data_IF_018013470877
#
_entry.id   IF_018013470877
#
_cell.length_a   1.000
_cell.length_b   1.000
_cell.length_c   1.000
_cell.angle_alpha   90.00
_cell.angle_beta   90.00
_cell.angle_gamma   90.00
#
_symmetry.space_group_name_H-M   'P 1'
#
loop_
_entity.id
_entity.type
_entity.pdbx_description
1 polymer ?
#
# COMPACT_ATOMS: atom_id res chain seq x y z
N UNK A 1 6.92 -34.32 -28.20
CA UNK A 1 7.54 -33.44 -26.80
C UNK A 1 8.19 -33.00 -26.73
N UNK A 2 8.17 -31.75 -27.07
CA UNK A 2 9.35 -30.52 -26.79
C UNK A 2 10.47 -31.46 -26.08
N UNK A 3 11.97 -30.91 -26.07
CA UNK A 3 13.18 -31.51 -25.77
C UNK A 3 12.99 -30.29 -24.39
N UNK A 4 14.53 -30.74 -22.96
CA UNK A 4 14.60 -29.34 -22.44
C UNK A 4 15.09 -28.10 -23.05
N UNK A 5 15.82 -28.83 -24.06
CA UNK A 5 16.50 -27.95 -24.68
C UNK A 5 16.31 -26.82 -26.01
N UNK A 6 15.06 -27.51 -27.04
CA UNK A 6 13.88 -27.00 -27.38
C UNK A 6 13.11 -25.96 -26.48
N UNK A 7 12.89 -26.24 -25.30
CA UNK A 7 11.94 -25.19 -24.22
C UNK A 7 13.03 -24.02 -24.30
N UNK A 8 14.23 -24.00 -23.56
CA UNK A 8 15.11 -23.26 -23.63
C UNK A 8 14.69 -21.82 -24.15
N UNK A 9 14.71 -22.07 -25.43
CA UNK A 9 14.70 -20.80 -26.07
C UNK A 9 13.06 -20.46 -26.27
N UNK A 10 12.49 -20.95 -25.95
CA UNK A 10 10.96 -20.52 -25.83
C UNK A 10 10.83 -19.65 -24.16
N UNK A 11 10.97 -20.58 -23.20
CA UNK A 11 11.67 -19.78 -21.82
C UNK A 11 12.13 -18.40 -21.80
N UNK A 12 12.80 -18.15 -22.65
CA UNK A 12 13.65 -17.09 -22.45
C UNK A 12 12.93 -16.08 -23.28
N UNK A 13 12.66 -16.31 -24.03
CA UNK A 13 11.41 -15.55 -25.05
C UNK A 13 10.38 -14.89 -23.98
N UNK A 14 10.52 -15.54 -22.96
CA UNK A 14 9.29 -15.02 -21.64
C UNK A 14 9.24 -13.67 -20.90
N UNK A 15 10.88 -13.01 -21.37
CA UNK A 15 10.98 -11.95 -20.02
C UNK A 15 11.02 -10.89 -20.91
N UNK A 16 9.75 -10.64 -20.68
CA UNK A 16 8.89 -9.95 -21.38
C UNK A 16 8.48 -8.82 -20.23
N UNK A 17 8.82 -7.47 -20.61
CA UNK A 17 7.82 -6.42 -19.63
C UNK A 17 6.35 -6.43 -19.27
N UNK A 18 5.74 -7.04 -18.59
CA UNK A 18 4.01 -6.51 -18.67
C UNK A 18 3.76 -5.04 -18.07
N UNK A 19 2.73 -4.87 -19.10
CA UNK A 19 2.29 -3.23 -19.26
C UNK A 19 1.77 -2.92 -17.52
N UNK A 20 2.29 -1.52 -16.83
CA UNK A 20 1.88 -0.93 -16.15
C UNK A 20 1.48 -0.01 -15.60
N UNK A 21 0.61 1.04 -15.12
CA UNK A 21 0.03 2.20 -14.94
C UNK A 21 1.27 3.00 -14.68
N UNK A 22 1.36 4.70 -14.32
CA UNK A 22 2.22 5.47 -13.52
C UNK A 22 1.33 5.53 -12.01
N UNK A 23 1.92 6.06 -11.17
CA UNK A 23 1.61 6.31 -10.05
C UNK A 23 0.61 7.35 -9.79
N UNK A 24 0.26 7.89 -10.71
CA UNK A 24 -0.71 8.88 -10.63
C UNK A 24 -2.20 7.96 -11.35
N UNK A 25 -2.48 7.13 -11.37
CA UNK A 25 -3.48 6.23 -11.35
C UNK A 25 -3.71 6.15 -10.36
N UNK A 26 -3.55 6.17 -9.08
CA UNK A 26 -3.60 5.85 -7.43
C UNK A 26 -4.82 7.27 -7.36
N UNK A 27 -5.79 6.59 -6.60
CA UNK A 27 -6.94 7.54 -6.60
C UNK A 27 -7.39 7.89 -4.85
N UNK A 28 -6.37 8.86 -3.95
CA UNK A 28 -6.34 9.07 -3.07
C UNK A 28 -8.21 9.77 -2.94
N UNK A 29 -8.81 10.81 -4.36
CA UNK A 29 -10.04 11.04 -4.40
C UNK A 29 -10.89 10.47 -3.58
N UNK A 30 -11.00 8.92 -3.90
CA UNK A 30 -12.33 8.02 -3.47
C UNK A 30 -11.81 7.95 -2.06
N UNK A 31 -10.72 8.46 -0.95
CA UNK A 31 -10.65 8.25 0.21
C UNK A 31 -12.12 9.07 0.98
N UNK A 32 -12.59 8.83 1.97
CA UNK A 32 -13.53 9.04 2.84
C UNK A 32 -13.53 9.11 4.05
N UNK A 33 -13.73 10.07 4.89
CA UNK A 33 -13.89 9.83 6.44
C UNK A 33 -15.08 10.25 7.14
N UNK A 34 -15.21 10.07 7.98
CA UNK A 34 -16.12 10.58 9.07
C UNK A 34 -16.25 10.72 10.41
N UNK A 35 -17.24 11.65 10.98
CA UNK A 35 -16.53 12.07 12.23
C UNK A 35 -16.68 11.37 12.93
N UNK A 36 -15.61 11.52 14.38
CA UNK A 36 -15.60 10.51 15.59
C UNK A 36 -16.00 11.24 16.69
N UNK A 37 -16.77 10.82 17.40
CA UNK A 37 -18.06 10.96 18.62
C UNK A 37 -17.14 11.16 19.73
N UNK A 38 -15.84 10.38 19.54
CA UNK A 38 -15.29 10.40 20.88
C UNK A 38 -13.51 11.14 20.89
N UNK A 39 -13.55 12.50 20.36
CA UNK A 39 -11.95 12.65 19.81
C UNK A 39 -11.26 13.08 21.23
N UNK A 40 -11.90 13.11 22.06
CA UNK A 40 -11.10 12.74 23.67
C UNK A 40 -10.21 12.04 24.05
N UNK A 41 -10.66 10.27 23.06
CA UNK A 41 -10.66 9.14 23.85
C UNK A 41 -8.99 9.22 22.59
N UNK A 42 -8.38 8.23 22.93
CA UNK A 42 -6.80 7.77 22.40
C UNK A 42 -7.55 6.55 22.00
N UNK A 43 -8.46 5.79 21.24
CA UNK A 43 -8.75 4.58 21.08
C UNK A 43 -7.56 4.16 19.81
N UNK A 44 -6.85 3.15 19.66
CA UNK A 44 -5.67 3.20 19.02
C UNK A 44 -6.96 2.24 17.87
N UNK A 45 -7.09 2.64 16.65
CA UNK A 45 -7.70 1.56 15.55
C UNK A 45 -6.65 0.96 14.43
N UNK A 46 -6.91 -0.54 14.50
CA UNK A 46 -6.23 -1.37 13.61
C UNK A 46 -6.82 -1.84 12.57
N UNK A 47 -6.34 -1.95 11.37
CA UNK A 47 -7.21 -2.00 10.25
C UNK A 47 -6.05 -3.18 9.51
N UNK A 48 -5.76 -4.74 8.93
CA UNK A 48 -4.96 -5.20 8.42
C UNK A 48 -6.10 -5.74 7.15
N UNK A 49 -5.17 -6.15 5.49
CA UNK A 49 -5.68 -6.96 4.63
C UNK A 49 -4.82 -7.44 3.94
N UNK A 50 -4.72 -8.93 3.40
CA UNK A 50 -3.71 -9.42 2.37
C UNK A 50 -4.09 -9.00 1.15
N UNK A 51 -4.85 -8.03 0.86
CA UNK A 51 -5.10 -7.77 -0.15
C UNK A 51 -4.26 -6.74 -1.35
N UNK A 52 -3.28 -6.42 -0.52
CA UNK A 52 -2.48 -5.16 -1.15
C UNK A 52 -1.87 -5.82 -2.45
N UNK A 53 -1.88 -5.28 -3.43
CA UNK A 53 -1.09 -5.50 -4.68
C UNK A 53 -0.70 -4.61 -5.47
N UNK A 54 0.45 -4.04 -6.10
CA UNK A 54 1.00 -3.26 -7.06
C UNK A 54 1.99 -4.35 -7.87
N UNK A 55 2.60 -3.31 -8.77
CA UNK A 55 3.80 -4.22 -9.36
C UNK A 55 4.92 -3.62 -9.64
N UNK A 56 5.83 -4.57 -9.74
CA UNK A 56 7.26 -3.87 -9.52
C UNK A 56 7.41 -3.35 -11.07
N UNK A 57 8.23 -2.06 -10.93
CA UNK A 57 7.89 -0.65 -11.97
C UNK A 57 9.27 -1.35 -13.04
N UNK A 58 9.98 -2.44 -13.28
CA UNK A 58 11.00 -2.65 -14.39
C UNK A 58 9.85 -4.52 -14.74
N UNK A 59 9.21 -4.72 -14.07
CA UNK A 59 9.00 -5.79 -14.82
C UNK A 59 7.34 -5.91 -15.12
N UNK A 60 6.49 -5.17 -14.38
CA UNK A 60 4.79 -5.42 -14.76
C UNK A 60 4.94 -6.32 -13.81
N UNK A 61 5.41 -7.41 -12.90
CA UNK A 61 4.66 -8.47 -12.07
C UNK A 61 4.21 -7.85 -10.92
N UNK A 62 3.76 -8.95 -10.43
CA UNK A 62 3.16 -8.51 -9.17
C UNK A 62 3.62 -8.81 -8.01
N UNK A 63 3.71 -7.74 -7.00
CA UNK A 63 4.10 -7.41 -5.69
C UNK A 63 2.89 -7.77 -4.76
N UNK A 64 3.07 -8.82 -3.85
CA UNK A 64 1.67 -8.49 -2.70
C UNK A 64 2.36 -8.31 -1.60
N UNK A 65 1.56 -7.91 -0.85
CA UNK A 65 1.70 -7.64 0.98
C UNK A 65 0.53 -8.18 1.63
N UNK A 66 0.87 -7.88 2.68
CA UNK A 66 -0.01 -7.71 4.11
C UNK A 66 -0.06 -6.22 4.53
N UNK A 67 -0.70 -5.22 4.11
CA UNK A 67 -1.31 -3.92 4.56
C UNK A 67 -1.75 -4.33 6.01
N UNK A 68 -0.94 -3.21 7.17
CA UNK A 68 -1.42 -2.99 8.84
C UNK A 68 -1.44 -1.74 8.77
N UNK A 69 -2.54 -0.94 9.11
CA UNK A 69 -3.05 0.34 9.42
C UNK A 69 -3.29 0.75 10.60
N UNK A 70 -2.66 0.91 11.45
CA UNK A 70 -2.48 1.40 13.30
C UNK A 70 -2.96 2.70 13.49
N UNK A 71 -3.51 3.75 13.80
CA UNK A 71 -3.71 4.98 13.90
C UNK A 71 -4.27 5.35 14.90
N UNK A 72 -4.59 6.61 15.55
CA UNK A 72 -4.99 6.99 16.58
C UNK A 72 -5.74 8.13 15.81
N UNK A 73 -7.37 8.22 15.92
CA UNK A 73 -7.93 9.41 15.42
C UNK A 73 -7.94 10.57 16.23
N UNK A 74 -8.12 11.51 15.66
CA UNK A 74 -8.37 13.24 15.83
C UNK A 74 -10.11 12.97 15.90
N UNK A 75 -10.36 14.41 14.43
CA UNK A 75 -11.50 14.51 14.72
C UNK A 75 -12.24 13.63 13.40
N UNK A 76 -11.85 12.40 13.01
CA UNK A 76 -12.27 12.18 11.69
C UNK A 76 -11.23 10.43 11.66
N UNK A 77 -12.12 9.22 11.47
CA UNK A 77 -11.67 7.88 11.35
C UNK A 77 -12.03 7.79 9.91
N UNK A 78 -11.43 6.74 9.11
CA UNK A 78 -11.30 5.96 7.75
C UNK A 78 -12.18 5.24 7.09
N UNK A 79 -13.36 5.84 6.29
CA UNK A 79 -14.26 4.66 5.97
C UNK A 79 -13.67 3.37 4.97
N UNK A 80 -13.99 2.56 5.53
CA UNK A 80 -13.92 1.60 5.55
C UNK A 80 -13.64 0.78 3.39
N UNK A 81 -14.82 1.17 2.75
CA UNK A 81 -15.69 0.80 1.78
C UNK A 81 -14.53 1.69 0.66
N UNK A 82 -14.62 2.81 1.19
CA UNK A 82 -13.08 3.99 0.43
C UNK A 82 -11.88 3.62 0.60
N UNK A 83 -11.62 3.19 1.78
CA UNK A 83 -9.95 2.71 1.76
C UNK A 83 -10.27 1.50 0.70
N UNK A 84 -10.82 0.49 0.94
CA UNK A 84 -10.99 -0.79 -0.06
C UNK A 84 -10.48 -0.49 -1.10
N UNK A 85 -11.51 0.95 -1.93
CA UNK A 85 -11.09 1.20 -3.47
C UNK A 85 -9.66 1.66 -3.83
N UNK A 86 -9.75 2.46 -2.54
CA UNK A 86 -8.09 3.17 -2.77
C UNK A 86 -6.63 2.64 -2.79
N UNK A 87 -7.15 1.04 -2.42
CA UNK A 87 -6.02 -0.18 -2.03
C UNK A 87 -6.30 -0.31 -3.68
N UNK A 88 -7.51 -0.91 -3.96
CA UNK A 88 -7.58 -1.52 -5.48
C UNK A 88 -6.69 -0.62 -6.55
N UNK A 89 -7.12 0.63 -6.15
CA UNK A 89 -6.30 1.53 -7.70
C UNK A 89 -4.41 1.29 -7.42
N UNK A 90 -4.11 0.55 -6.34
CA UNK A 90 -2.35 0.17 -6.59
C UNK A 90 -2.40 -0.75 -7.75
N UNK A 91 -3.33 -1.76 -8.01
CA UNK A 91 -3.13 -3.25 -8.21
C UNK A 91 -2.25 -3.13 -9.62
N UNK A 92 -2.16 -2.34 -10.61
CA UNK A 92 -1.75 -2.10 -12.10
C UNK A 92 -0.36 -1.12 -11.94
N UNK A 93 -0.30 -0.29 -10.56
CA UNK A 93 0.79 0.76 -10.64
C UNK A 93 2.11 -0.02 -10.16
N UNK A 94 2.68 0.64 -11.34
CA UNK A 94 4.18 0.38 -11.02
C UNK A 94 5.07 1.68 -9.89
N UNK A 95 5.07 0.49 -8.51
CA UNK A 95 5.52 1.25 -7.59
C UNK A 95 6.77 0.41 -6.59
N UNK A 96 7.83 1.01 -6.22
CA UNK A 96 8.79 0.42 -5.35
C UNK A 96 8.36 0.18 -3.92
N UNK A 97 8.56 -0.94 -3.00
CA UNK A 97 7.42 -1.47 -2.17
C UNK A 97 7.72 -0.18 -0.80
N UNK A 98 9.30 0.47 -0.91
CA UNK A 98 8.95 1.63 -0.14
C UNK A 98 8.64 2.88 -0.62
N UNK A 99 7.90 2.97 -1.40
CA UNK A 99 7.21 4.38 -1.78
C UNK A 99 5.93 3.92 -1.81
N UNK A 100 5.17 2.55 -2.15
CA UNK A 100 4.08 2.22 -1.55
C UNK A 100 3.70 2.60 -0.10
N UNK A 101 4.29 2.20 1.07
CA UNK A 101 4.01 2.73 1.88
C UNK A 101 4.29 4.11 2.47
N UNK A 102 4.87 4.93 1.94
CA UNK A 102 4.96 5.86 1.98
C UNK A 102 3.80 7.25 1.69
N UNK A 103 3.73 6.61 0.44
CA UNK A 103 2.09 7.03 -0.26
C UNK A 103 0.99 6.69 0.28
N UNK A 104 0.57 5.34 1.05
CA UNK A 104 -0.19 5.17 1.53
C UNK A 104 -0.51 6.05 3.14
N UNK A 105 1.02 6.02 3.63
CA UNK A 105 0.35 6.91 4.71
C UNK A 105 -0.11 8.20 4.16
N UNK A 106 0.71 8.96 3.58
CA UNK A 106 0.99 10.70 3.08
C UNK A 106 -0.50 10.26 3.00
N UNK A 107 -1.46 9.81 2.18
CA UNK A 107 -2.63 9.83 1.56
C UNK A 107 -3.71 10.22 2.58
N UNK A 108 -3.25 8.95 3.96
CA UNK A 108 -4.12 8.72 5.07
C UNK A 108 -4.20 9.99 5.97
N UNK A 109 -2.96 10.04 6.04
CA UNK A 109 -2.72 11.32 7.13
C UNK A 109 -3.21 12.67 6.28
N UNK A 110 -3.10 12.71 5.24
CA UNK A 110 -3.86 14.13 4.34
C UNK A 110 -5.82 14.03 4.57
N UNK A 111 -6.04 13.06 4.36
CA UNK A 111 -7.64 12.66 4.78
C UNK A 111 -8.24 12.33 5.62
N UNK A 112 -7.13 11.99 6.68
CA UNK A 112 -7.59 11.40 8.14
C UNK A 112 -7.39 12.59 9.30
N UNK A 113 -5.95 12.89 8.39
CA UNK A 113 -5.34 13.97 9.80
C UNK A 113 -5.46 13.44 11.42
N UNK A 114 -4.70 12.35 11.61
CA UNK A 114 -4.52 11.49 12.75
C UNK A 114 -3.64 12.05 13.53
N UNK A 115 -3.87 11.75 14.93
CA UNK A 115 -2.84 11.90 15.97
C UNK A 115 -1.43 11.10 15.92
N UNK A 116 -1.23 9.93 15.35
CA UNK A 116 -0.81 8.96 14.78
C UNK A 116 -1.07 8.49 13.92
N UNK A 117 -0.27 7.78 13.19
CA UNK A 117 -0.54 6.64 12.00
C UNK A 117 0.85 5.99 11.77
N UNK A 118 0.83 4.58 11.95
CA UNK A 118 1.76 3.55 11.24
C UNK A 118 1.17 2.96 9.99
N UNK A 119 2.00 3.04 9.12
CA UNK A 119 1.94 1.94 8.24
C UNK A 119 2.81 0.80 7.93
N UNK A 120 2.04 -0.19 8.12
CA UNK A 120 3.87 -1.39 7.62
C UNK A 120 2.80 -2.43 6.50
N UNK A 121 4.02 -2.87 5.30
CA UNK A 121 3.66 -3.51 4.37
C UNK A 121 4.62 -4.33 4.23
N UNK A 122 4.08 -5.69 4.65
CA UNK A 122 4.68 -7.05 4.77
C UNK A 122 4.60 -7.85 3.23
N UNK A 123 5.61 -7.75 2.20
CA UNK A 123 5.66 -8.35 1.06
C UNK A 123 6.08 -9.71 1.30
N UNK A 124 5.62 -10.46 0.11
CA UNK A 124 5.95 -11.84 0.19
C UNK A 124 7.16 -12.20 -0.95
N UNK A 125 7.71 -12.83 -0.38
CA UNK A 125 9.34 -12.88 -0.69
C UNK A 125 9.80 -13.49 -2.12
N UNK A 126 10.78 -11.90 -2.73
CA UNK A 126 11.24 -11.88 -4.08
C UNK A 126 13.09 -12.52 -4.17
N UNK A 127 13.20 -12.91 -4.96
CA UNK A 127 14.35 -13.08 -4.96
C UNK A 127 14.96 -14.04 -3.80
N UNK A 128 14.32 -14.77 -3.20
CA UNK A 128 14.75 -15.27 -1.58
C UNK A 128 14.19 -14.29 -0.40
N UNK A 129 14.54 -13.22 -0.73
CA UNK A 129 14.39 -12.24 0.29
C UNK A 129 13.12 -11.56 0.29
N UNK A 130 12.77 -11.71 2.02
CA UNK A 130 11.83 -10.76 2.59
C UNK A 130 11.89 -9.36 2.84
N UNK A 131 10.61 -8.37 2.34
CA UNK A 131 10.72 -7.09 2.99
C UNK A 131 9.91 -6.83 3.49
N UNK A 132 9.99 -5.69 4.55
CA UNK A 132 8.95 -5.30 5.68
C UNK A 132 8.97 -4.01 5.19
N UNK A 133 8.30 -3.10 5.22
CA UNK A 133 8.38 -1.41 5.20
C UNK A 133 7.78 -0.97 5.85
N UNK A 134 8.26 0.32 7.23
CA UNK A 134 7.20 0.42 8.61
C UNK A 134 7.56 1.97 8.07
N UNK A 135 6.61 2.92 8.20
CA UNK A 135 6.38 3.86 7.95
C UNK A 135 5.33 4.76 9.27
N UNK A 136 5.61 5.76 9.37
CA UNK A 136 4.93 6.41 10.92
C UNK A 136 5.36 8.18 10.59
N UNK A 137 3.36 8.10 11.28
CA UNK A 137 3.40 10.09 10.96
C UNK A 137 3.35 10.01 12.76
N UNK A 138 3.59 10.87 13.40
CA UNK A 138 3.29 11.23 14.82
C UNK A 138 3.40 12.96 14.30
N UNK A 139 2.13 13.77 14.63
CA UNK A 139 1.39 14.81 14.83
C UNK A 139 2.22 15.25 15.69
N UNK A 140 3.49 16.65 15.76
CA UNK A 140 4.27 17.01 16.33
C UNK A 140 3.07 18.07 17.53
N UNK A 141 3.57 17.70 18.73
CA UNK A 141 2.64 18.58 19.39
C UNK A 141 3.78 19.76 19.67
N UNK A 142 3.46 20.62 18.53
CA UNK A 142 4.13 22.05 18.53
C UNK A 142 3.06 23.10 19.42
N UNK A 143 3.18 22.92 20.30
CA UNK A 143 3.91 24.26 21.31
C UNK A 143 2.29 25.29 21.29
N UNK A 144 1.83 25.57 22.67
CA UNK A 144 1.08 26.19 23.54
C UNK A 144 0.11 26.89 22.76
#
# INVERSE_FOLDING_TARGET
MATIQELKEQYQGLDQELPSKGEEAIDPSCLLTFQYEYPNQQSQVEIDTDEFTAVCPWTGLPDYGVLTISYVPADSCIELKSLKYYLLSYRDVGIVQEHAANRVLNDLVAVCQPRSMKITLDYKVRGGLHTVVTVEHIRDQAGK
#
